data_IF_634146208637
#
_entry.id   IF_634146208637
#
_cell.length_a   1.000
_cell.length_b   1.000
_cell.length_c   1.000
_cell.angle_alpha   90.00
_cell.angle_beta   90.00
_cell.angle_gamma   90.00
#
_symmetry.space_group_name_H-M   'P 1'
#
loop_
_entity.id
_entity.type
_entity.pdbx_description
1 polymer ?
#
# COMPACT_ATOMS: atom_id res chain seq x y z
N UNK A 1 -48.82 52.77 35.32
CA UNK A 1 -48.47 51.75 35.60
C UNK A 1 -48.03 50.27 34.13
N UNK A 2 -46.56 50.67 33.10
CA UNK A 2 -45.61 50.40 33.58
C UNK A 2 -45.23 49.04 33.29
N UNK A 3 -44.37 48.61 32.41
CA UNK A 3 -43.79 47.49 31.72
C UNK A 3 -44.18 46.94 30.59
N UNK A 4 -43.61 47.13 29.53
CA UNK A 4 -42.39 47.07 29.11
C UNK A 4 -41.64 46.06 29.11
N UNK A 5 -42.18 45.20 28.38
CA UNK A 5 -41.05 43.61 28.36
C UNK A 5 -41.14 43.59 26.21
N UNK A 6 -39.71 44.79 26.13
CA UNK A 6 -39.07 44.54 25.03
C UNK A 6 -37.91 43.30 25.32
N UNK A 7 -37.97 42.25 24.71
CA UNK A 7 -36.84 41.40 24.61
C UNK A 7 -37.34 40.01 24.02
N UNK A 8 -36.36 39.45 23.15
CA UNK A 8 -35.27 39.48 22.10
C UNK A 8 -35.75 38.65 21.00
N UNK A 9 -35.79 39.29 19.55
CA UNK A 9 -35.08 39.03 18.35
C UNK A 9 -33.25 38.45 18.88
N UNK A 10 -33.15 37.05 18.84
CA UNK A 10 -31.56 36.73 19.13
C UNK A 10 -30.98 35.08 19.02
N UNK A 11 -30.41 35.01 18.06
CA UNK A 11 -30.25 33.99 17.76
C UNK A 11 -30.82 32.66 17.00
N UNK A 12 -31.41 32.82 15.79
CA UNK A 12 -31.70 31.89 14.80
C UNK A 12 -30.77 32.08 13.71
N UNK A 13 -29.04 32.43 13.89
CA UNK A 13 -28.11 32.66 12.61
C UNK A 13 -26.81 31.97 13.25
N UNK A 14 -26.93 30.41 13.46
CA UNK A 14 -25.80 29.34 13.70
C UNK A 14 -26.00 28.31 14.04
N UNK A 15 -27.02 27.55 13.06
CA UNK A 15 -27.52 26.40 12.55
C UNK A 15 -26.83 26.19 11.50
N UNK A 16 -26.41 27.20 10.00
CA UNK A 16 -26.29 26.69 8.80
C UNK A 16 -24.91 26.53 8.84
N UNK A 17 -23.59 26.97 9.58
CA UNK A 17 -22.54 26.35 9.12
C UNK A 17 -21.96 25.26 9.73
N UNK A 18 -22.61 24.33 10.54
CA UNK A 18 -22.17 22.68 10.17
C UNK A 18 -22.37 21.68 9.43
N UNK A 19 -23.66 21.92 8.71
CA UNK A 19 -23.59 21.37 7.18
C UNK A 19 -22.86 20.59 6.48
N UNK A 20 -21.45 21.69 6.15
CA UNK A 20 -20.94 21.92 5.30
C UNK A 20 -19.65 21.00 5.34
N UNK A 21 -19.70 20.12 6.48
CA UNK A 21 -18.15 19.78 6.53
C UNK A 21 -18.83 18.18 7.04
N UNK A 22 -20.08 17.68 6.81
CA UNK A 22 -20.51 16.54 6.96
C UNK A 22 -20.59 16.00 5.38
N UNK A 23 -20.77 16.94 4.25
CA UNK A 23 -20.57 16.56 2.93
C UNK A 23 -19.52 16.25 2.28
N UNK A 24 -18.37 16.52 2.73
CA UNK A 24 -16.38 16.30 2.52
C UNK A 24 -16.34 15.01 3.07
N UNK A 25 -16.95 14.66 4.24
CA UNK A 25 -16.18 13.35 4.73
C UNK A 25 -16.83 12.27 4.36
N UNK A 26 -18.05 12.28 3.45
CA UNK A 26 -18.90 11.04 2.98
C UNK A 26 -18.43 10.14 2.85
N UNK A 27 -16.99 10.12 2.17
CA UNK A 27 -16.42 8.82 1.24
C UNK A 27 -15.14 8.48 2.11
N UNK A 28 -15.27 9.34 3.27
CA UNK A 28 -13.76 8.36 3.68
C UNK A 28 -14.15 7.93 5.29
N UNK A 29 -14.75 6.71 5.58
CA UNK A 29 -14.42 6.61 7.27
C UNK A 29 -13.16 6.74 7.99
N UNK A 30 -13.52 7.43 9.17
CA UNK A 30 -12.33 8.24 10.09
C UNK A 30 -11.60 6.57 10.61
N UNK A 31 -12.59 5.75 10.43
CA UNK A 31 -11.15 4.58 11.26
C UNK A 31 -10.56 3.57 9.78
N UNK A 32 -11.42 4.09 8.53
CA UNK A 32 -10.27 3.67 7.16
C UNK A 32 -8.90 4.73 7.48
N UNK A 33 -9.26 6.19 7.86
CA UNK A 33 -7.66 6.77 7.95
C UNK A 33 -7.36 6.36 9.05
N UNK A 34 -7.81 6.34 10.28
CA UNK A 34 -6.76 5.56 11.48
C UNK A 34 -6.38 4.41 10.76
N UNK A 35 -6.59 3.47 10.57
CA UNK A 35 -5.95 2.24 10.10
C UNK A 35 -5.20 2.46 9.04
N UNK A 36 -4.90 3.01 8.05
CA UNK A 36 -4.12 3.36 7.13
C UNK A 36 -2.76 4.16 7.79
N UNK A 37 -3.10 5.18 8.40
CA UNK A 37 -2.39 5.85 9.44
C UNK A 37 -1.33 4.87 10.25
N UNK A 38 -1.87 3.94 10.64
CA UNK A 38 -1.37 2.94 11.93
C UNK A 38 -0.49 2.38 11.01
N UNK A 39 -1.17 1.86 10.00
CA UNK A 39 -0.17 0.93 9.06
C UNK A 39 1.44 1.22 8.22
N UNK A 40 1.00 2.54 7.68
CA UNK A 40 2.14 3.57 7.40
C UNK A 40 3.04 4.09 8.22
N UNK A 41 2.74 3.78 9.61
CA UNK A 41 3.87 4.20 10.95
C UNK A 41 4.75 3.00 10.71
N UNK A 42 3.71 2.00 11.39
CA UNK A 42 4.63 0.73 10.77
C UNK A 42 5.35 0.16 10.11
N UNK A 43 4.81 0.35 8.47
CA UNK A 43 5.69 0.28 7.25
C UNK A 43 7.06 0.88 7.24
N UNK A 44 7.07 2.21 8.14
CA UNK A 44 8.06 3.16 8.07
C UNK A 44 9.10 2.67 9.61
N UNK A 45 8.24 2.59 10.32
CA UNK A 45 9.13 2.24 11.85
C UNK A 45 9.71 0.33 11.13
N UNK A 46 9.44 -0.17 10.67
CA UNK A 46 10.47 -1.38 10.11
C UNK A 46 11.28 -0.88 8.99
N UNK A 47 11.52 -0.01 8.45
CA UNK A 47 12.41 0.71 7.19
C UNK A 47 13.59 0.03 8.01
N UNK A 48 14.30 0.65 9.12
CA UNK A 48 15.50 -0.03 9.35
C UNK A 48 15.71 -1.30 9.37
N UNK A 49 15.35 -2.01 9.84
CA UNK A 49 15.09 -3.36 9.22
C UNK A 49 15.83 -4.08 8.26
N UNK A 50 15.86 -3.34 7.17
CA UNK A 50 16.07 -3.23 5.55
C UNK A 50 17.86 -2.99 5.74
N UNK A 51 18.33 -2.37 6.65
CA UNK A 51 19.85 -2.33 7.05
C UNK A 51 20.55 -3.78 7.30
N UNK A 52 19.59 -4.41 8.09
CA UNK A 52 20.22 -5.65 8.81
C UNK A 52 19.93 -7.01 7.68
N UNK A 53 19.61 -6.60 6.69
CA UNK A 53 19.36 -7.99 5.37
C UNK A 53 20.12 -7.70 4.39
N UNK A 54 21.06 -9.07 4.01
CA UNK A 54 21.78 -9.18 3.27
C UNK A 54 21.52 -8.44 1.99
N UNK A 55 22.26 -7.63 1.27
CA UNK A 55 22.20 -6.75 -0.33
C UNK A 55 23.19 -7.22 -1.05
N UNK A 56 22.59 -7.36 -2.61
CA UNK A 56 23.42 -7.95 -3.57
C UNK A 56 24.44 -7.22 -3.57
N UNK A 57 25.66 -7.34 -3.35
CA UNK A 57 27.22 -6.54 -3.46
C UNK A 57 27.10 -5.64 -5.03
N UNK A 58 27.56 -4.22 -4.60
CA UNK A 58 27.22 -3.58 -6.09
C UNK A 58 25.68 -3.26 -6.29
N UNK A 59 25.21 -3.89 -6.29
CA UNK A 59 23.69 -3.28 -6.54
C UNK A 59 22.96 -2.67 -5.79
N UNK A 60 22.99 -2.91 -4.26
CA UNK A 60 22.21 -2.34 -3.32
C UNK A 60 21.08 -2.66 -2.71
N UNK A 61 20.11 -3.74 -3.65
CA UNK A 61 18.70 -3.99 -3.78
C UNK A 61 19.04 -5.14 -2.21
N UNK A 62 18.35 -4.90 -1.42
CA UNK A 62 17.77 -5.77 -0.22
C UNK A 62 16.90 -7.18 -1.09
N UNK A 63 17.46 -8.57 -0.45
CA UNK A 63 16.84 -9.72 -0.58
C UNK A 63 15.68 -10.00 0.11
N UNK A 64 15.38 -9.55 1.25
CA UNK A 64 13.88 -9.25 1.49
C UNK A 64 13.72 -8.11 2.33
N UNK A 65 12.52 -7.51 2.09
CA UNK A 65 11.83 -6.19 2.10
C UNK A 65 10.50 -6.31 3.02
N UNK A 66 10.85 -5.90 4.58
CA UNK A 66 9.50 -6.71 5.38
C UNK A 66 8.27 -5.09 5.05
N UNK A 67 8.70 -4.18 4.51
CA UNK A 67 8.48 -3.00 4.41
C UNK A 67 6.66 -3.15 3.47
N UNK A 68 6.94 -3.56 2.10
CA UNK A 68 5.76 -3.97 1.31
C UNK A 68 4.86 -4.72 1.76
N UNK A 69 5.19 -5.99 2.43
CA UNK A 69 4.38 -6.96 3.56
C UNK A 69 3.43 -5.94 3.88
N UNK A 70 3.67 -4.93 5.07
CA UNK A 70 3.07 -4.17 5.53
C UNK A 70 1.56 -3.62 4.28
N UNK A 71 2.23 -3.03 3.78
CA UNK A 71 1.49 -2.68 2.64
C UNK A 71 0.22 -2.82 2.01
N UNK A 72 1.06 -4.91 1.19
CA UNK A 72 -0.25 -5.50 0.82
C UNK A 72 -1.04 -6.35 2.56
N UNK A 73 -0.58 -6.09 3.53
CA UNK A 73 -1.49 -6.30 4.45
C UNK A 73 -2.51 -5.01 4.53
N UNK A 74 -2.31 -4.25 4.83
CA UNK A 74 -2.92 -2.73 4.62
C UNK A 74 -4.13 -2.99 3.58
N UNK A 75 -3.40 -3.49 2.16
CA UNK A 75 -4.59 -3.96 1.53
C UNK A 75 -5.43 -5.06 1.79
N UNK A 76 -5.08 -5.74 2.08
CA UNK A 76 -5.37 -7.23 2.24
C UNK A 76 -7.03 -7.07 3.53
N UNK A 77 -6.12 -6.18 4.40
CA UNK A 77 -7.45 -5.89 5.18
C UNK A 77 -8.33 -4.14 5.11
N UNK A 78 -8.00 -3.82 4.53
CA UNK A 78 -8.56 -2.00 4.19
C UNK A 78 -9.22 -1.74 2.75
N UNK A 79 -8.80 -2.59 1.79
CA UNK A 79 -9.14 -2.49 0.31
C UNK A 79 -8.04 -1.60 -0.39
N UNK A 80 -8.80 -1.23 -1.24
CA UNK A 80 -7.68 -0.35 -2.20
C UNK A 80 -7.27 0.64 -1.89
N UNK A 81 -8.09 1.10 -1.17
CA UNK A 81 -7.99 2.80 -1.04
C UNK A 81 -6.86 2.86 0.27
N UNK A 82 -6.73 2.01 1.70
CA UNK A 82 -6.04 1.95 2.53
C UNK A 82 -4.66 1.24 2.21
N UNK A 83 -4.83 0.27 1.14
CA UNK A 83 -3.48 0.07 0.71
C UNK A 83 -2.36 1.21 -0.06
N UNK A 84 -3.33 1.86 -1.10
CA UNK A 84 -2.70 2.99 -1.46
C UNK A 84 -2.32 4.06 -0.66
N UNK A 85 -2.47 4.57 0.02
CA UNK A 85 -2.60 5.51 1.07
C UNK A 85 -1.21 5.02 2.02
N UNK A 86 -1.27 3.55 2.61
CA UNK A 86 -0.30 2.72 2.94
C UNK A 86 1.15 2.83 2.68
N UNK A 87 1.15 2.88 0.87
CA UNK A 87 1.84 2.20 0.18
C UNK A 87 3.00 3.88 -0.01
N UNK A 88 1.60 4.95 -0.83
CA UNK A 88 2.36 6.07 -0.73
C UNK A 88 3.21 6.67 0.32
N UNK A 89 2.23 6.76 1.92
CA UNK A 89 3.12 7.24 3.18
C UNK A 89 4.05 6.85 3.94
N UNK A 90 4.07 4.84 3.12
CA UNK A 90 5.20 4.41 3.34
C UNK A 90 6.03 4.68 2.61
N UNK A 91 6.16 4.65 1.25
CA UNK A 91 7.64 5.33 0.53
C UNK A 91 7.67 6.33 0.55
N UNK A 92 7.15 7.50 1.12
CA UNK A 92 7.41 8.96 1.71
C UNK A 92 8.69 8.90 3.07
N UNK A 93 7.88 7.60 4.14
CA UNK A 93 9.22 7.35 4.82
C UNK A 93 10.53 7.02 4.36
N UNK A 94 10.56 6.14 3.54
CA UNK A 94 11.72 5.52 3.04
C UNK A 94 12.27 6.35 2.54
N UNK A 95 11.69 7.19 1.20
CA UNK A 95 12.83 8.45 1.28
C UNK A 95 13.57 8.96 2.29
N UNK A 96 13.61 9.00 3.47
CA UNK A 96 14.09 9.46 4.82
C UNK A 96 15.40 8.80 4.85
N UNK A 97 15.32 7.35 4.64
CA UNK A 97 16.73 6.70 5.02
C UNK A 97 17.18 6.15 3.75
N UNK A 98 16.67 6.36 2.26
CA UNK A 98 17.53 5.83 1.20
C UNK A 98 17.90 7.73 0.85
N UNK A 99 19.47 7.25 0.66
CA UNK A 99 20.28 8.38 0.85
C UNK A 99 20.33 8.86 -1.17
N UNK A 100 19.85 7.95 -2.37
CA UNK A 100 19.42 8.32 -3.38
C UNK A 100 18.17 8.27 -3.86
N UNK A 101 17.13 8.15 -3.23
CA UNK A 101 16.02 8.02 -3.34
C UNK A 101 15.52 7.26 -4.29
N UNK A 102 16.68 6.44 -5.43
CA UNK A 102 16.14 5.33 -6.58
C UNK A 102 15.46 3.71 -5.73
N UNK A 103 16.48 3.64 -4.45
CA UNK A 103 15.21 2.46 -4.13
C UNK A 103 13.41 2.57 -3.41
N UNK A 104 13.52 3.35 -2.61
CA UNK A 104 11.89 3.98 -2.89
C UNK A 104 10.90 3.95 -4.04
N UNK A 105 11.41 4.33 -4.95
CA UNK A 105 10.95 4.37 -6.53
C UNK A 105 10.77 3.19 -6.84
N UNK A 106 11.78 2.12 -7.03
CA UNK A 106 11.92 1.06 -7.48
C UNK A 106 11.20 0.36 -6.91
N UNK A 107 11.00 0.41 -5.44
CA UNK A 107 9.97 -0.72 -4.45
C UNK A 107 8.78 -0.26 -4.95
N UNK A 108 8.17 1.16 -4.95
CA UNK A 108 6.62 1.71 -4.94
C UNK A 108 6.10 1.11 -6.50
N UNK A 109 7.48 1.26 -7.57
CA UNK A 109 7.04 0.46 -8.68
C UNK A 109 6.67 -0.62 -9.22
N UNK A 110 7.62 -1.89 -7.62
CA UNK A 110 7.78 -3.05 -7.83
C UNK A 110 5.97 -3.67 -6.96
N UNK A 111 5.77 -3.07 -6.04
CA UNK A 111 4.56 -3.17 -5.21
C UNK A 111 3.15 -2.77 -5.58
N UNK A 112 3.08 -1.71 -6.48
CA UNK A 112 1.70 -1.50 -7.13
C UNK A 112 1.09 -2.72 -7.45
N UNK A 113 1.85 -3.32 -8.11
CA UNK A 113 1.06 -4.57 -9.30
C UNK A 113 0.47 -5.33 -8.17
N UNK A 114 1.60 -5.72 -7.10
CA UNK A 114 0.65 -6.50 -6.43
C UNK A 114 -0.65 -6.47 -5.43
N UNK A 115 -0.99 -4.86 -5.60
CA UNK A 115 -2.17 -4.22 -4.96
C UNK A 115 -2.87 -4.34 -6.35
N UNK A 116 -2.96 -3.42 -7.45
CA UNK A 116 -4.12 -2.89 -8.23
C UNK A 116 -4.62 -3.62 -9.27
N UNK A 117 -3.52 -5.09 -9.16
CA UNK A 117 -4.32 -6.17 -9.73
C UNK A 117 -4.76 -7.58 -9.38
N UNK A 118 -4.99 -7.17 -7.89
CA UNK A 118 -5.89 -8.25 -8.00
C UNK A 118 -6.95 -7.18 -7.13
N UNK A 119 -6.56 -6.10 -7.16
CA UNK A 119 -8.24 -5.15 -6.92
C UNK A 119 -8.86 -4.57 -8.05
N UNK A 120 -8.15 -4.81 -9.40
CA UNK A 120 -9.02 -4.84 -10.67
C UNK A 120 -9.55 -6.01 -10.86
N UNK A 121 -8.88 -7.35 -10.85
CA UNK A 121 -9.15 -8.60 -10.86
C UNK A 121 -10.48 -9.25 -10.03
N UNK A 122 -11.09 -8.53 -8.78
CA UNK A 122 -12.33 -8.86 -8.17
C UNK A 122 -12.89 -7.42 -8.56
N UNK A 123 -12.36 -6.59 -9.24
CA UNK A 123 -13.87 -5.28 -9.74
C UNK A 123 -14.65 -5.59 -10.65
N UNK A 124 -13.17 -6.60 -11.64
CA UNK A 124 -13.82 -7.18 -13.30
C UNK A 124 -15.20 -8.17 -12.85
N UNK A 125 -15.05 -8.82 -11.64
CA UNK A 125 -15.86 -9.58 -10.86
C UNK A 125 -16.64 -9.03 -10.18
N UNK A 126 -16.87 -8.10 -10.03
CA UNK A 126 -17.77 -7.31 -9.05
C UNK A 126 -17.94 -7.87 -7.80
N UNK A 127 -16.41 -7.82 -7.53
CA UNK A 127 -16.43 -8.72 -6.05
C UNK A 127 -15.36 -8.13 -5.25
N UNK A 128 -15.27 -6.67 -5.53
CA UNK A 128 -14.24 -5.43 -4.82
C UNK A 128 -14.77 -5.37 -3.78
N UNK A 129 -15.91 -5.64 -3.51
CA UNK A 129 -16.69 -4.80 -2.18
C UNK A 129 -16.58 -5.85 -1.28
N UNK A 130 -15.61 -6.67 -0.92
CA UNK A 130 -14.91 -7.75 0.32
C UNK A 130 -13.58 -8.43 -0.19
N UNK A 131 -13.14 -8.29 0.54
CA UNK A 131 -11.89 -8.95 1.26
C UNK A 131 -11.86 -10.43 1.49
N UNK A 132 -13.37 -10.90 1.80
CA UNK A 132 -13.26 -12.48 1.66
C UNK A 132 -12.86 -13.35 0.29
N UNK A 133 -13.30 -12.66 -0.50
CA UNK A 133 -13.50 -12.72 -2.29
C UNK A 133 -11.81 -13.43 -2.68
N UNK A 134 -10.77 -12.35 -1.94
CA UNK A 134 -9.28 -13.44 -1.55
C UNK A 134 -8.69 -13.99 -0.79
N UNK A 135 -10.12 -14.46 -0.15
CA UNK A 135 -9.78 -15.94 0.97
C UNK A 135 -9.41 -16.65 0.43
N UNK A 136 -9.56 -17.16 -0.94
CA UNK A 136 -9.46 -18.56 -1.57
C UNK A 136 -8.19 -18.29 -2.31
N UNK A 137 -7.32 -19.29 -1.81
CA UNK A 137 -6.15 -19.85 -1.70
C UNK A 137 -5.67 -19.40 -3.33
N UNK A 138 -6.31 -20.23 -4.11
CA UNK A 138 -6.46 -20.28 -5.52
C UNK A 138 -6.78 -18.97 -5.99
N UNK A 139 -7.61 -18.20 -5.83
CA UNK A 139 -8.28 -16.66 -6.29
C UNK A 139 -6.77 -15.70 -6.25
N UNK A 140 -6.53 -15.68 -5.27
CA UNK A 140 -5.45 -15.26 -4.71
C UNK A 140 -4.10 -15.11 -5.41
N UNK A 141 -3.74 -16.61 -4.99
CA UNK A 141 -2.18 -17.05 -6.19
C UNK A 141 -2.69 -16.50 -7.71
N UNK A 142 -3.89 -17.04 -8.44
CA UNK A 142 -3.68 -16.30 -9.44
C UNK A 142 -3.64 -15.04 -10.07
N UNK A 143 -4.30 -14.50 -9.16
CA UNK A 143 -4.13 -12.72 -9.12
C UNK A 143 -2.78 -12.64 -9.11
N UNK A 144 -1.92 -13.06 -7.90
CA UNK A 144 -0.60 -12.52 -7.44
C UNK A 144 0.40 -12.65 -8.38
N UNK A 145 0.29 -14.51 -9.15
CA UNK A 145 0.79 -14.67 -10.41
C UNK A 145 0.67 -13.38 -11.66
N UNK A 146 -0.40 -13.38 -12.06
CA UNK A 146 -0.83 -12.29 -12.78
C UNK A 146 0.32 -10.59 -12.19
N UNK A 147 0.11 -10.30 -11.43
CA UNK A 147 0.53 -9.10 -10.09
C UNK A 147 2.34 -9.21 -11.22
N UNK A 148 2.65 -10.25 -10.52
CA UNK A 148 4.13 -10.45 -10.48
C UNK A 148 4.63 -10.69 -11.99
N UNK A 149 4.11 -11.25 -13.34
CA UNK A 149 4.22 -10.50 -14.19
C UNK A 149 3.98 -9.56 -14.80
N UNK A 150 3.15 -8.36 -14.45
CA UNK A 150 3.02 -7.24 -14.45
C UNK A 150 4.10 -6.64 -13.90
N UNK A 151 4.53 -6.78 -12.56
CA UNK A 151 6.04 -6.16 -11.86
C UNK A 151 6.73 -6.57 -12.84
N UNK A 152 7.41 -7.78 -13.11
CA UNK A 152 8.59 -8.33 -13.99
C UNK A 152 8.69 -7.46 -15.94
N UNK A 153 7.35 -7.25 -16.19
CA UNK A 153 7.55 -6.44 -17.23
C UNK A 153 7.49 -5.06 -17.39
N UNK A 154 7.40 -4.64 -16.09
CA UNK A 154 7.85 -2.82 -15.88
C UNK A 154 9.39 -2.79 -15.26
N UNK A 155 9.55 -3.79 -14.29
CA UNK A 155 11.06 -4.11 -13.67
C UNK A 155 11.76 -3.94 -14.41
N UNK A 156 11.67 -5.45 -15.43
CA UNK A 156 13.08 -4.99 -16.31
C UNK A 156 13.47 -4.49 -17.59
N UNK A 157 12.75 -3.51 -18.00
CA UNK A 157 12.84 -2.73 -18.75
C UNK A 157 13.37 -0.81 -17.73
N UNK A 158 12.66 -1.16 -16.58
CA UNK A 158 13.37 -0.14 -16.32
C UNK A 158 14.24 -0.34 -15.43
N UNK A 159 15.01 -1.82 -14.90
CA UNK A 159 16.44 -2.26 -14.79
C UNK A 159 17.56 -1.74 -15.42
N UNK A 160 16.90 -2.03 -16.81
CA UNK A 160 18.18 -1.90 -17.92
C UNK A 160 18.51 -0.91 -18.45
N UNK A 161 17.41 0.47 -18.10
CA UNK A 161 17.88 1.33 -18.50
C UNK A 161 18.35 2.50 -17.06
N UNK A 162 18.10 1.98 -15.88
CA UNK A 162 18.56 2.48 -14.80
C UNK A 162 19.84 2.32 -14.15
N UNK A 163 20.22 0.92 -14.18
CA UNK A 163 21.14 0.22 -13.61
C UNK A 163 22.82 0.56 -14.47
N UNK A 164 22.40 0.69 -15.75
CA UNK A 164 23.88 0.71 -16.18
C UNK A 164 24.35 2.16 -16.19
N UNK A 165 23.38 3.29 -15.57
CA UNK A 165 23.74 4.26 -15.48
C UNK A 165 24.23 4.92 -13.59
N UNK A 166 24.26 3.89 -13.06
CA UNK A 166 25.11 3.62 -11.64
C UNK A 166 26.18 2.66 -11.78
N UNK A 167 26.34 1.57 -12.15
CA UNK A 167 26.43 0.39 -11.96
C UNK A 167 27.19 0.10 -13.16
N UNK A 168 28.52 -0.41 -13.36
CA UNK A 168 28.95 -1.27 -14.64
C UNK A 168 28.91 -2.28 -14.92
N UNK A 169 27.79 -2.78 -15.21
CA UNK A 169 26.77 -4.12 -15.16
C UNK A 169 26.72 -4.18 -16.58
N UNK A 170 26.64 -5.79 -16.95
CA UNK A 170 26.12 -6.42 -18.11
C UNK A 170 24.68 -6.86 -18.04
N UNK A 171 24.18 -6.01 -19.80
CA UNK A 171 22.64 -6.28 -19.78
C UNK A 171 21.91 -7.85 -18.86
N UNK A 172 22.81 -8.85 -19.52
CA UNK A 172 22.64 -10.37 -19.02
C UNK A 172 22.76 -10.29 -17.78
N UNK A 173 23.51 -9.96 -16.84
CA UNK A 173 23.04 -9.82 -15.62
C UNK A 173 22.28 -9.02 -14.78
N UNK A 174 21.88 -7.69 -15.38
CA UNK A 174 20.84 -7.39 -15.24
C UNK A 174 19.48 -7.69 -14.94
N UNK A 175 18.98 -8.50 -15.83
CA UNK A 175 17.60 -9.21 -16.60
C UNK A 175 17.49 -10.24 -15.77
N UNK A 176 18.86 -11.32 -15.46
CA UNK A 176 19.08 -12.22 -14.27
C UNK A 176 18.59 -12.05 -13.08
N UNK A 177 18.86 -11.12 -12.24
CA UNK A 177 19.27 -10.99 -10.88
C UNK A 177 17.44 -10.09 -10.67
N UNK A 178 17.60 -9.38 -11.60
CA UNK A 178 15.90 -8.46 -11.72
C UNK A 178 15.12 -9.56 -11.30
N UNK A 179 14.62 -10.45 -12.51
CA UNK A 179 13.80 -11.53 -12.38
C UNK A 179 14.19 -12.33 -10.81
N UNK A 180 15.18 -13.05 -10.93
CA UNK A 180 15.30 -13.75 -9.70
C UNK A 180 14.88 -12.61 -8.17
N UNK A 181 14.80 -11.93 -8.40
CA UNK A 181 15.11 -10.55 -7.06
C UNK A 181 13.15 -10.41 -7.11
N UNK A 182 12.77 -9.96 -8.21
CA UNK A 182 11.37 -10.09 -8.08
C UNK A 182 10.53 -10.95 -8.31
N UNK A 183 10.64 -12.24 -8.49
CA UNK A 183 10.15 -13.39 -8.29
C UNK A 183 10.16 -13.81 -6.71
N UNK A 184 11.18 -13.61 -6.22
CA UNK A 184 11.40 -13.84 -4.67
C UNK A 184 10.76 -12.93 -3.57
N UNK A 185 11.20 -12.02 -3.71
CA UNK A 185 10.28 -10.71 -3.04
C UNK A 185 8.66 -10.80 -3.59
N UNK A 186 8.64 -11.34 -4.73
CA UNK A 186 6.67 -11.72 -5.05
C UNK A 186 6.55 -12.59 -4.07
N UNK A 187 6.85 -13.43 -3.79
CA UNK A 187 6.66 -14.75 -3.37
C UNK A 187 6.31 -14.61 -1.70
N UNK A 188 7.53 -13.47 -1.04
CA UNK A 188 7.03 -12.97 -0.17
C UNK A 188 5.85 -12.22 0.77
N UNK A 189 5.91 -11.06 -0.44
CA UNK A 189 5.00 -10.24 -0.82
C UNK A 189 3.96 -10.45 -0.76
N UNK A 190 3.16 -11.78 -1.26
CA UNK A 190 1.93 -12.57 -1.43
C UNK A 190 2.10 -13.94 -0.36
N UNK A 191 2.65 -14.32 0.16
CA UNK A 191 2.50 -15.54 1.15
C UNK A 191 2.56 -14.74 2.59
N UNK A 192 3.55 -13.99 3.22
CA UNK A 192 2.94 -13.31 4.21
C UNK A 192 1.97 -12.44 4.80
N UNK A 193 1.48 -11.62 3.86
CA UNK A 193 0.44 -10.99 3.66
C UNK A 193 -0.81 -12.42 4.32
N UNK A 194 -1.01 -13.13 3.08
CA UNK A 194 -2.09 -13.77 3.52
C UNK A 194 -2.19 -14.65 4.49
N UNK A 195 -0.94 -15.39 4.72
CA UNK A 195 -0.69 -16.15 6.31
C UNK A 195 -1.42 -15.50 7.89
N UNK A 196 -1.02 -13.69 7.18
CA UNK A 196 -1.59 -13.43 8.52
C UNK A 196 -2.62 -13.00 8.44
N UNK A 197 -3.15 -12.51 7.20
CA UNK A 197 -4.93 -11.78 7.69
C UNK A 197 -5.47 -13.02 7.15
N UNK A 198 -5.72 -14.01 6.60
CA UNK A 198 -6.80 -14.65 6.86
C UNK A 198 -7.10 -15.99 7.47
N UNK A 199 -5.80 -16.55 7.72
CA UNK A 199 -5.94 -17.49 9.11
C UNK A 199 -6.46 -16.89 10.83
N UNK A 200 -5.97 -15.44 10.56
CA UNK A 200 -6.48 -14.78 11.96
C UNK A 200 -8.07 -14.13 11.94
N UNK A 201 -8.44 -14.03 10.60
CA UNK A 201 -9.30 -13.44 10.22
C UNK A 201 -9.96 -11.67 10.63
N UNK A 202 -8.21 -10.99 10.69
CA UNK A 202 -8.11 -9.36 10.76
C UNK A 202 -8.96 -9.07 9.52
N UNK A 203 -9.22 -9.85 8.46
CA UNK A 203 -10.55 -8.79 7.20
C UNK A 203 -12.05 -8.76 7.87
N UNK A 204 -12.28 -9.92 8.42
CA UNK A 204 -13.17 -9.99 9.02
C UNK A 204 -13.47 -8.91 9.80
N UNK A 205 -12.79 -8.85 10.99
CA UNK A 205 -12.54 -7.80 12.04
C UNK A 205 -12.82 -6.73 12.03
N UNK A 206 -11.92 -6.06 11.15
CA UNK A 206 -11.80 -4.68 10.74
C UNK A 206 -13.14 -4.02 9.88
N UNK A 207 -13.70 -5.17 8.64
CA UNK A 207 -15.06 -4.72 7.93
C UNK A 207 -14.47 -3.69 6.51
N UNK A 208 -13.14 -3.37 6.57
CA UNK A 208 -13.10 -1.69 5.98
C UNK A 208 -13.11 -2.11 4.18
N UNK A 209 -13.43 -3.02 3.49
CA UNK A 209 -13.37 -3.22 2.26
C UNK A 209 -14.42 -2.26 1.76
#
# INVERSE_FOLDING_TARGET
MNDTIQQLDGDSENEDHIEWFDGVTSGIDSKRVAAAGILAALSIAIAPVAEFIPRIPGWGIALFDPVSIIWIIAFLIGGFWIGIVTTLAGTMGLFLYDPTGIGPFFKIVATLPMIVIPYLGLKLRRQADSGSNLASPRKYTVLMLVALLVRLSLMVPLNIIIVPLFFDWGIEQIVQYTVILNVLQSLWDALVPYLVVYPTGLYRHYGMW
#
